data_IF_710716707552
#
_entry.id   IF_710716707552
#
_cell.length_a   1.000
_cell.length_b   1.000
_cell.length_c   1.000
_cell.angle_alpha   90.00
_cell.angle_beta   90.00
_cell.angle_gamma   90.00
#
_symmetry.space_group_name_H-M   'P 1'
#
loop_
_entity.id
_entity.type
_entity.pdbx_description
1 polymer ?
#
# COMPACT_ATOMS: atom_id res chain seq x y z
N UNK A 1 9.79 15.28 22.15
CA UNK A 1 11.20 14.52 21.56
C UNK A 1 11.03 13.90 20.48
N UNK A 2 10.03 13.11 19.35
CA UNK A 2 10.04 12.82 18.09
C UNK A 2 10.40 14.03 17.23
N UNK A 3 9.88 15.64 17.38
CA UNK A 3 9.98 16.51 16.48
C UNK A 3 11.34 16.59 16.45
N UNK A 4 12.22 17.28 17.80
CA UNK A 4 13.85 16.98 17.56
C UNK A 4 14.21 16.04 17.13
N UNK A 5 14.09 14.98 17.07
CA UNK A 5 15.51 13.63 16.56
C UNK A 5 15.27 13.87 14.91
N UNK A 6 13.79 14.23 14.81
CA UNK A 6 13.97 14.15 13.19
C UNK A 6 13.89 15.57 12.42
N UNK A 7 13.62 16.13 13.16
CA UNK A 7 13.83 18.10 12.20
C UNK A 7 15.54 18.61 13.00
N UNK A 8 16.04 18.01 13.98
CA UNK A 8 17.26 18.56 14.69
C UNK A 8 16.79 20.17 14.97
N UNK A 9 15.82 20.56 15.43
CA UNK A 9 15.55 21.81 15.60
C UNK A 9 14.62 21.67 17.82
N UNK A 10 14.85 22.87 18.44
CA UNK A 10 14.94 22.85 19.79
C UNK A 10 13.28 22.94 19.58
N UNK A 11 13.15 24.48 18.47
CA UNK A 11 11.74 24.84 18.63
C UNK A 11 10.99 24.47 17.35
N UNK A 12 9.86 24.90 17.82
CA UNK A 12 8.61 24.11 16.89
C UNK A 12 8.58 25.99 15.77
N UNK A 13 8.29 25.71 14.78
CA UNK A 13 8.09 26.29 13.34
C UNK A 13 6.60 26.85 13.85
N UNK A 14 6.86 28.25 13.51
CA UNK A 14 5.45 29.47 14.39
C UNK A 14 4.22 29.10 13.75
N UNK A 15 4.18 27.94 12.66
CA UNK A 15 2.64 27.57 12.18
C UNK A 15 2.20 26.43 12.60
N UNK A 16 3.35 25.54 13.27
CA UNK A 16 2.38 24.30 14.28
C UNK A 16 2.84 25.08 15.82
N UNK A 17 2.46 26.33 15.99
CA UNK A 17 2.39 26.80 17.42
C UNK A 17 0.47 26.38 17.59
N UNK A 18 0.11 26.54 17.13
CA UNK A 18 -1.48 26.20 17.25
C UNK A 18 -1.84 24.52 18.12
N UNK A 19 -1.14 23.72 17.00
CA UNK A 19 -1.08 22.86 18.08
C UNK A 19 0.14 22.02 18.90
N UNK A 20 0.79 22.73 19.52
CA UNK A 20 1.26 22.86 20.85
C UNK A 20 0.67 22.95 21.80
N UNK A 21 0.36 21.28 22.46
CA UNK A 21 -0.37 21.51 24.06
C UNK A 21 0.37 20.87 24.96
N UNK A 22 0.68 21.57 25.90
CA UNK A 22 1.55 21.13 26.99
C UNK A 22 3.54 20.92 26.92
N UNK A 23 3.46 22.02 25.89
CA UNK A 23 5.04 21.16 25.57
C UNK A 23 5.05 20.71 24.43
N UNK A 24 3.89 19.70 24.36
CA UNK A 24 3.90 18.71 22.84
C UNK A 24 2.86 18.95 21.82
N UNK A 25 3.91 18.62 20.73
CA UNK A 25 2.72 18.84 19.32
C UNK A 25 1.82 18.01 18.98
N UNK A 26 0.70 17.78 19.07
CA UNK A 26 -0.48 17.67 19.04
C UNK A 26 -0.81 17.16 17.24
N UNK A 27 0.12 16.91 16.21
CA UNK A 27 -0.82 16.79 15.31
C UNK A 27 -0.85 15.25 15.15
N UNK A 28 -2.37 15.04 14.73
CA UNK A 28 -3.07 13.81 14.59
C UNK A 28 -1.87 12.73 12.96
N UNK A 29 -1.66 11.81 13.34
CA UNK A 29 -0.71 11.09 12.41
C UNK A 29 -0.70 9.62 12.34
N UNK A 30 -1.80 9.05 13.25
CA UNK A 30 -2.20 7.93 13.25
C UNK A 30 -3.82 8.04 13.14
N UNK A 31 -4.47 6.67 12.55
CA UNK A 31 -5.86 7.18 12.13
C UNK A 31 -6.46 5.66 11.42
N UNK A 32 -7.65 5.18 11.78
CA UNK A 32 -8.07 4.50 10.66
C UNK A 32 -9.67 5.07 10.36
N UNK A 33 -9.95 4.53 8.97
CA UNK A 33 -11.04 5.19 8.01
C UNK A 33 -11.61 3.94 7.95
N UNK A 34 -12.72 3.69 7.95
CA UNK A 34 -13.65 2.81 7.12
C UNK A 34 -15.09 3.63 6.40
N UNK A 35 -14.42 2.62 5.41
CA UNK A 35 -15.64 3.46 4.43
C UNK A 35 -16.22 2.62 3.14
N UNK A 36 -17.49 2.70 2.48
CA UNK A 36 -18.04 1.69 1.59
C UNK A 36 -17.69 2.42 -0.40
N UNK A 37 -17.15 2.32 -0.67
CA UNK A 37 -17.07 2.29 -2.37
C UNK A 37 -17.99 1.31 -3.19
N UNK A 38 -18.54 1.60 -4.02
CA UNK A 38 -19.82 0.28 -5.14
C UNK A 38 -19.77 -0.87 -4.23
N UNK A 39 -20.74 -0.57 -2.99
CA UNK A 39 -20.72 -1.46 -2.15
C UNK A 39 -19.71 -2.50 -1.46
N UNK A 40 -18.48 -2.70 -1.90
CA UNK A 40 -17.32 -2.90 -1.07
C UNK A 40 -16.86 -2.18 -0.08
N UNK A 41 -16.98 -2.85 0.98
CA UNK A 41 -16.19 -2.20 1.99
C UNK A 41 -14.79 -2.38 2.67
N UNK A 42 -14.41 -1.02 2.75
CA UNK A 42 -13.00 -0.80 3.19
C UNK A 42 -12.51 -0.64 4.35
N UNK A 43 -11.34 -0.52 5.06
CA UNK A 43 -10.74 -0.32 6.14
C UNK A 43 -9.38 -0.31 5.62
N UNK A 44 -9.16 1.18 6.36
CA UNK A 44 -7.19 1.55 6.15
C UNK A 44 -6.70 1.95 7.15
N UNK A 45 -5.78 1.64 7.87
CA UNK A 45 -5.30 1.87 9.25
C UNK A 45 -4.05 2.68 8.68
N UNK A 46 -3.46 3.20 9.52
CA UNK A 46 -2.15 4.29 9.62
C UNK A 46 -1.54 4.09 10.97
N UNK A 47 -0.78 3.81 10.80
CA UNK A 47 0.35 4.12 12.26
C UNK A 47 1.44 4.20 11.45
N UNK A 48 1.97 5.43 12.13
CA UNK A 48 3.26 6.19 12.05
C UNK A 48 3.76 6.49 13.14
N UNK A 49 5.14 5.77 13.42
CA UNK A 49 6.14 5.59 14.31
C UNK A 49 7.33 6.02 13.93
N UNK A 50 7.37 7.36 14.20
CA UNK A 50 8.36 8.50 13.94
C UNK A 50 9.85 7.77 13.74
N UNK A 51 10.38 7.08 14.77
CA UNK A 51 11.86 6.64 14.52
C UNK A 51 11.71 4.85 14.46
N UNK A 52 11.89 4.26 13.60
CA UNK A 52 11.75 2.74 13.05
C UNK A 52 13.23 2.20 13.45
N UNK A 53 13.39 1.43 14.22
CA UNK A 53 14.56 0.13 14.60
C UNK A 53 15.44 0.18 13.28
N UNK A 54 16.85 0.54 13.54
CA UNK A 54 18.00 0.58 13.06
C UNK A 54 17.90 -0.60 12.25
N UNK A 55 17.81 -0.64 10.90
CA UNK A 55 17.71 -1.61 9.95
C UNK A 55 16.57 -2.29 9.58
N UNK A 56 15.26 -1.36 10.21
CA UNK A 56 13.69 -1.53 9.69
C UNK A 56 13.19 -1.09 8.35
N UNK A 57 12.55 -1.38 8.19
CA UNK A 57 11.55 -0.34 7.09
C UNK A 57 10.80 -0.45 7.24
N UNK A 58 9.75 0.00 6.19
CA UNK A 58 8.48 0.27 6.19
C UNK A 58 7.72 -0.89 6.18
N UNK A 59 6.34 -1.15 7.25
CA UNK A 59 5.47 -2.36 7.46
C UNK A 59 3.72 -1.92 6.94
N UNK A 60 3.77 -3.09 5.40
CA UNK A 60 2.26 -2.84 4.65
C UNK A 60 1.62 -4.24 4.94
N UNK A 61 0.24 -3.78 5.47
CA UNK A 61 -0.36 -5.16 4.60
C UNK A 61 -1.36 -4.86 4.00
N UNK A 62 -2.24 -5.13 3.18
CA UNK A 62 -3.06 -5.01 2.13
C UNK A 62 -3.56 -6.69 1.96
N UNK A 63 -5.09 -6.25 2.21
CA UNK A 63 -5.77 -7.75 1.84
C UNK A 63 -7.17 -7.59 1.43
N UNK A 64 -7.16 -8.10 0.28
CA UNK A 64 -8.73 -8.28 -0.82
C UNK A 64 -9.11 -9.42 -0.18
N UNK A 65 -10.50 -9.49 0.68
CA UNK A 65 -10.77 -11.01 0.97
C UNK A 65 -12.13 -10.85 -0.30
N UNK A 66 -11.85 -12.22 -0.66
CA UNK A 66 -12.53 -12.84 -1.97
C UNK A 66 -14.19 -13.87 -1.51
N UNK A 67 -15.07 -14.54 -2.35
CA UNK A 67 -15.67 -15.60 -1.79
C UNK A 67 -14.79 -16.66 -1.62
N UNK A 68 -13.76 -16.82 -2.22
CA UNK A 68 -13.29 -18.42 -2.42
C UNK A 68 -11.99 -18.34 -1.44
N UNK A 69 -11.32 -16.83 -1.13
CA UNK A 69 -9.93 -16.80 -0.65
C UNK A 69 -9.81 -15.50 -0.56
N UNK A 70 -8.62 -15.05 -0.08
CA UNK A 70 -7.87 -13.77 -0.12
C UNK A 70 -6.57 -13.66 -1.02
N UNK A 71 -6.27 -12.54 -1.48
CA UNK A 71 -5.39 -11.72 -2.16
C UNK A 71 -4.72 -10.86 -0.95
N UNK A 72 -3.23 -11.26 -0.54
CA UNK A 72 -2.43 -10.45 0.14
C UNK A 72 -1.38 -9.68 -0.23
N UNK A 73 -1.00 -9.14 0.10
CA UNK A 73 0.26 -7.90 0.28
C UNK A 73 0.87 -7.99 1.73
N UNK A 74 2.33 -8.77 1.92
CA UNK A 74 2.55 -7.80 3.30
C UNK A 74 3.88 -7.93 3.04
N UNK A 75 4.57 -6.82 4.03
CA UNK A 75 5.70 -5.88 3.47
C UNK A 75 6.18 -5.85 5.23
N UNK A 76 7.56 -6.77 5.55
CA UNK A 76 7.64 -6.56 6.97
C UNK A 76 9.11 -7.23 7.17
N UNK A 77 9.55 -7.42 8.29
CA UNK A 77 10.56 -7.77 8.85
C UNK A 77 10.47 -9.75 7.86
N UNK A 78 9.83 -9.97 7.97
CA UNK A 78 9.92 -12.03 7.07
C UNK A 78 9.66 -11.60 6.00
N UNK A 79 9.28 -10.49 5.14
CA UNK A 79 9.86 -10.03 3.45
C UNK A 79 11.15 -9.78 3.22
N UNK A 80 11.90 -9.54 4.47
CA UNK A 80 12.94 -8.40 4.22
C UNK A 80 12.75 -7.20 4.02
N UNK A 81 11.14 -6.80 4.39
CA UNK A 81 10.63 -5.45 3.74
C UNK A 81 10.82 -4.77 2.43
N UNK A 82 10.58 -5.94 1.72
CA UNK A 82 10.34 -6.44 0.22
C UNK A 82 8.73 -6.55 -0.01
N UNK A 83 7.62 -6.19 -0.74
CA UNK A 83 6.40 -6.46 -0.94
C UNK A 83 6.43 -7.40 -1.04
N UNK A 84 5.44 -8.14 -0.55
CA UNK A 84 5.49 -10.18 -1.17
C UNK A 84 4.10 -10.42 -0.96
N UNK A 85 3.35 -10.73 -2.47
CA UNK A 85 2.44 -11.32 -2.76
C UNK A 85 1.80 -12.61 -2.38
N UNK A 86 1.14 -12.97 -1.82
CA UNK A 86 0.14 -14.54 -1.57
C UNK A 86 -1.10 -14.56 -1.77
N UNK A 87 -1.41 -15.64 -2.13
CA UNK A 87 -2.97 -15.99 -2.55
C UNK A 87 -3.46 -16.90 -1.63
N UNK A 88 -4.12 -17.25 -0.65
CA UNK A 88 -4.76 -18.02 0.78
C UNK A 88 -6.29 -18.82 0.00
N UNK A 89 -6.47 -19.36 0.22
CA UNK A 89 -8.14 -20.11 -0.08
C UNK A 89 -8.35 -20.36 1.12
N UNK A 90 -10.06 -19.95 1.47
CA UNK A 90 -10.57 -20.26 2.46
C UNK A 90 -10.93 -21.53 2.72
N UNK A 91 -11.09 -22.63 1.64
CA UNK A 91 -11.00 -24.14 1.96
C UNK A 91 -10.45 -24.87 0.72
N UNK A 92 -9.69 -24.79 0.50
CA UNK A 92 -8.65 -25.97 -0.38
C UNK A 92 -9.38 -27.13 -0.46
N UNK A 93 -10.39 -27.30 -1.64
CA UNK A 93 -11.19 -29.00 -1.51
C UNK A 93 -10.23 -29.80 -1.79
N UNK A 94 -9.64 -29.08 -3.14
CA UNK A 94 -8.51 -30.01 -3.49
C UNK A 94 -7.08 -29.06 -3.63
N UNK A 95 -6.09 -29.62 -3.09
CA UNK A 95 -4.65 -28.56 -3.11
C UNK A 95 -4.03 -28.71 -4.46
N UNK A 96 -3.97 -30.10 -5.07
CA UNK A 96 -3.34 -29.97 -5.99
C UNK A 96 -4.26 -29.29 -7.56
N UNK A 97 -5.68 -29.52 -7.64
CA UNK A 97 -6.14 -28.41 -8.77
C UNK A 97 -6.13 -27.41 -8.70
N UNK A 98 -5.98 -26.66 -6.98
CA UNK A 98 -5.56 -25.44 -6.84
C UNK A 98 -4.21 -24.80 -7.32
N UNK A 99 -3.56 -25.63 -7.11
CA UNK A 99 -2.32 -25.11 -7.71
C UNK A 99 -2.02 -25.12 -8.90
N UNK A 100 -2.76 -26.41 -9.79
CA UNK A 100 -2.83 -26.41 -11.40
C UNK A 100 -3.05 -24.95 -11.77
N UNK A 101 -4.56 -25.08 -11.42
CA UNK A 101 -5.35 -23.92 -11.82
C UNK A 101 -4.20 -22.22 -11.49
N UNK A 102 -3.78 -22.09 -10.12
CA UNK A 102 -3.20 -21.06 -10.07
C UNK A 102 -1.56 -21.34 -11.21
N UNK A 103 -1.06 -22.27 -11.25
CA UNK A 103 0.25 -22.17 -12.22
C UNK A 103 -0.06 -21.65 -13.78
N UNK A 104 -1.74 -22.20 -14.00
CA UNK A 104 -2.10 -21.98 -15.40
C UNK A 104 -1.99 -20.14 -15.14
N UNK A 105 -2.58 -19.52 -14.54
CA UNK A 105 -3.29 -18.05 -13.98
C UNK A 105 -1.66 -17.46 -14.08
N UNK A 106 -0.48 -17.63 -13.73
CA UNK A 106 0.83 -17.33 -13.59
C UNK A 106 1.18 -17.29 -15.12
N UNK A 107 1.05 -18.62 -15.68
CA UNK A 107 1.68 -19.06 -17.29
C UNK A 107 1.15 -17.83 -18.02
N UNK A 108 -0.21 -17.37 -18.05
CA UNK A 108 -0.63 -16.39 -18.58
C UNK A 108 -0.46 -14.92 -17.92
N UNK A 109 0.28 -14.84 -16.86
CA UNK A 109 0.81 -13.07 -16.56
C UNK A 109 2.27 -13.49 -17.42
N UNK A 110 2.61 -14.25 -17.46
CA UNK A 110 4.35 -14.82 -17.74
C UNK A 110 4.78 -13.94 -19.01
N UNK A 111 3.93 -13.43 -19.97
CA UNK A 111 3.90 -12.73 -20.96
C UNK A 111 4.19 -11.00 -20.86
N UNK A 112 3.66 -10.77 -19.73
CA UNK A 112 3.47 -9.42 -19.25
C UNK A 112 4.65 -9.46 -18.20
N UNK A 113 4.90 -10.46 -17.25
CA UNK A 113 5.45 -10.13 -15.89
C UNK A 113 6.46 -11.71 -16.35
N UNK A 114 7.64 -11.36 -16.96
CA UNK A 114 8.49 -12.31 -17.14
C UNK A 114 9.67 -12.89 -16.08
N UNK A 115 9.36 -14.08 -15.75
CA UNK A 115 10.40 -15.09 -14.91
C UNK A 115 9.06 -15.32 -13.34
N UNK A 116 7.88 -14.65 -13.47
CA UNK A 116 7.08 -14.99 -12.13
C UNK A 116 6.85 -16.30 -11.73
N UNK A 117 6.70 -16.75 -10.86
CA UNK A 117 6.20 -18.34 -10.34
C UNK A 117 5.61 -17.84 -9.66
N UNK A 118 5.03 -19.23 -8.64
CA UNK A 118 4.47 -19.66 -7.68
C UNK A 118 5.13 -20.73 -6.79
N UNK A 119 5.42 -20.28 -5.72
CA UNK A 119 5.98 -20.99 -4.68
C UNK A 119 5.21 -21.17 -3.18
N UNK A 120 5.16 -22.31 -2.47
CA UNK A 120 3.85 -22.93 -1.84
C UNK A 120 4.27 -22.59 -0.01
N UNK A 121 4.07 -21.82 0.41
CA UNK A 121 4.41 -21.54 2.01
C UNK A 121 3.04 -21.84 3.01
N UNK A 122 3.47 -22.68 3.71
CA UNK A 122 1.97 -23.48 4.39
C UNK A 122 0.99 -23.98 3.98
N UNK A 123 0.17 -22.96 4.36
CA UNK A 123 -1.65 -23.03 4.00
C UNK A 123 -1.83 -21.74 2.87
N UNK A 124 -1.13 -21.01 2.38
CA UNK A 124 -0.68 -20.03 1.05
C UNK A 124 0.01 -19.92 0.14
N UNK A 125 0.08 -19.34 -1.08
CA UNK A 125 0.97 -19.17 -2.03
C UNK A 125 1.48 -18.12 -2.33
N UNK A 126 2.84 -17.75 -2.73
CA UNK A 126 3.61 -17.20 -2.49
C UNK A 126 3.39 -16.72 -4.42
N UNK A 127 3.66 -15.91 -4.68
CA UNK A 127 3.76 -15.02 -6.09
C UNK A 127 5.15 -15.18 -5.86
N UNK A 128 6.18 -15.54 -6.58
CA UNK A 128 7.66 -15.40 -6.56
C UNK A 128 7.86 -14.46 -7.84
N UNK A 129 8.06 -13.29 -7.17
CA UNK A 129 8.22 -12.15 -8.35
C UNK A 129 10.06 -11.85 -8.63
N UNK A 130 10.31 -11.70 -9.42
CA UNK A 130 12.01 -11.38 -10.15
C UNK A 130 12.35 -10.28 -9.75
N UNK A 131 13.39 -10.08 -8.74
CA UNK A 131 13.94 -8.72 -8.69
C UNK A 131 14.18 -7.71 -9.90
N UNK A 132 13.76 -8.19 -10.56
CA UNK A 132 14.24 -7.19 -12.26
C UNK A 132 12.83 -6.62 -12.81
N UNK A 133 11.45 -7.09 -11.79
CA UNK A 133 10.63 -6.44 -11.94
C UNK A 133 10.08 -5.40 -10.66
N UNK A 134 11.07 -5.43 -9.64
CA UNK A 134 11.02 -4.65 -8.57
C UNK A 134 11.43 -3.17 -8.89
N UNK A 135 10.75 -2.21 -9.28
CA UNK A 135 11.20 -0.80 -9.48
C UNK A 135 11.37 0.05 -8.40
N UNK A 136 12.87 0.83 -7.90
CA UNK A 136 12.87 1.75 -6.91
C UNK A 136 12.13 3.28 -6.68
N UNK A 137 12.04 3.57 -5.71
CA UNK A 137 11.16 4.36 -5.56
C UNK A 137 11.58 5.93 -6.52
N UNK A 138 12.52 6.20 -6.75
CA UNK A 138 13.39 6.96 -8.07
C UNK A 138 12.26 6.74 -8.62
N UNK A 139 12.17 5.39 -9.47
CA UNK A 139 12.29 4.96 -10.87
C UNK A 139 10.64 5.15 -10.97
N UNK A 140 9.97 5.06 -9.47
CA UNK A 140 8.49 5.81 -9.22
C UNK A 140 8.12 6.50 -9.62
N UNK A 141 8.91 7.78 -9.56
CA UNK A 141 8.71 9.03 -9.08
C UNK A 141 8.46 9.42 -10.96
N UNK A 142 9.78 9.27 -11.50
CA UNK A 142 9.72 9.37 -12.96
C UNK A 142 8.63 8.76 -13.69
N UNK A 143 8.50 6.93 -13.80
CA UNK A 143 7.68 6.99 -14.33
C UNK A 143 6.16 7.35 -14.43
N UNK A 144 5.90 7.91 -12.91
CA UNK A 144 4.72 8.83 -12.44
C UNK A 144 4.25 10.31 -13.45
N UNK A 145 5.67 10.48 -13.28
CA UNK A 145 6.04 12.41 -14.28
C UNK A 145 6.12 11.81 -15.31
N UNK A 146 6.87 10.74 -16.15
CA UNK A 146 6.48 10.39 -17.37
C UNK A 146 5.10 10.00 -18.21
N UNK A 147 3.88 9.70 -17.52
CA UNK A 147 2.92 9.42 -17.26
C UNK A 147 2.21 10.69 -17.15
N UNK A 148 2.24 11.71 -16.17
CA UNK A 148 1.65 13.12 -16.33
C UNK A 148 2.17 13.36 -17.94
N UNK A 149 3.16 13.78 -18.12
CA UNK A 149 3.61 14.56 -19.46
C UNK A 149 2.98 13.95 -20.55
N UNK A 150 2.78 12.58 -20.44
CA UNK A 150 1.74 12.00 -21.78
C UNK A 150 0.32 12.16 -21.60
N UNK A 151 -0.30 12.51 -20.56
CA UNK A 151 -0.88 13.02 -20.44
C UNK A 151 -1.49 14.21 -20.91
N UNK A 152 -0.88 15.22 -20.57
CA UNK A 152 -0.23 16.36 -21.00
C UNK A 152 -0.55 16.75 -22.79
N UNK A 153 0.78 15.48 -23.03
CA UNK A 153 1.16 15.54 -24.59
C UNK A 153 -0.57 14.94 -25.15
N UNK A 154 -1.00 14.22 -24.68
CA UNK A 154 -2.58 13.32 -25.61
C UNK A 154 -4.08 13.84 -25.18
N UNK A 155 -3.95 14.86 -24.59
CA UNK A 155 -5.18 16.00 -24.35
C UNK A 155 -5.61 15.76 -23.01
N UNK A 156 -4.79 15.27 -22.11
CA UNK A 156 -5.68 15.73 -20.46
C UNK A 156 -5.32 14.39 -19.59
N UNK A 157 -5.53 14.26 -18.64
CA UNK A 157 -5.99 13.49 -17.66
C UNK A 157 -7.17 12.36 -18.17
N UNK A 158 -6.98 11.48 -18.00
CA UNK A 158 -8.37 10.23 -18.53
C UNK A 158 -9.86 10.40 -17.30
N UNK A 159 -10.55 10.21 -17.41
CA UNK A 159 -11.82 10.74 -16.59
C UNK A 159 -12.01 9.68 -15.42
N UNK A 160 -11.32 8.66 -15.69
CA UNK A 160 -11.34 7.36 -14.80
C UNK A 160 -10.16 7.98 -13.42
N UNK A 161 -9.05 8.56 -13.93
CA UNK A 161 -7.72 8.36 -12.66
C UNK A 161 -8.28 10.41 -12.23
N UNK A 162 -9.08 11.22 -12.95
CA UNK A 162 -9.85 12.14 -12.09
C UNK A 162 -10.94 12.09 -10.75
N UNK A 163 -11.67 11.16 -11.42
CA UNK A 163 -12.77 10.41 -10.51
C UNK A 163 -12.58 9.32 -9.64
N UNK A 164 -10.77 9.13 -9.94
CA UNK A 164 -10.38 8.35 -8.13
C UNK A 164 -9.54 9.31 -7.72
N UNK A 165 -9.16 10.14 -7.66
CA UNK A 165 -8.43 11.49 -7.55
C UNK A 165 -9.45 11.70 -6.40
N UNK A 166 -10.52 12.23 -6.74
CA UNK A 166 -11.67 13.10 -6.35
C UNK A 166 -12.09 12.19 -5.36
N UNK A 167 -12.63 11.08 -5.74
CA UNK A 167 -12.83 9.89 -4.46
C UNK A 167 -12.06 9.64 -3.71
N UNK A 168 -10.41 9.58 -3.44
CA UNK A 168 -9.53 9.54 -2.85
C UNK A 168 -9.92 11.03 -1.75
N UNK A 169 -9.56 12.11 -2.17
CA UNK A 169 -9.53 12.95 -1.38
C UNK A 169 -11.34 13.61 -0.41
N UNK A 170 -11.79 13.26 -1.45
CA UNK A 170 -13.08 13.45 -0.69
C UNK A 170 -13.67 12.17 1.11
N UNK A 171 -13.30 10.95 0.68
CA UNK A 171 -12.76 10.25 1.70
C UNK A 171 -12.23 10.96 2.93
N UNK A 172 -10.84 11.14 2.40
CA UNK A 172 -10.32 11.81 3.36
C UNK A 172 -10.45 12.82 4.22
N UNK A 173 -11.01 13.60 3.48
CA UNK A 173 -11.73 15.22 3.70
C UNK A 173 -12.58 14.67 4.95
N UNK A 174 -13.81 14.05 4.59
CA UNK A 174 -14.70 13.29 5.38
C UNK A 174 -14.21 12.88 6.87
N UNK A 175 -13.20 11.58 6.54
CA UNK A 175 -12.44 11.53 7.47
C UNK A 175 -11.85 12.17 8.76
N UNK A 176 -11.35 13.05 7.88
CA UNK A 176 -10.81 14.10 9.12
C UNK A 176 -12.36 14.92 9.59
N UNK A 177 -13.02 15.15 8.50
CA UNK A 177 -14.32 16.19 9.47
C UNK A 177 -15.17 15.42 10.43
N UNK A 178 -15.08 13.79 10.83
CA UNK A 178 -15.91 12.90 11.47
C UNK A 178 -14.86 12.83 12.42
N UNK A 179 -13.95 13.16 12.26
CA UNK A 179 -12.71 12.80 13.57
C UNK A 179 -12.74 14.36 15.01
N UNK A 180 -13.44 15.54 14.36
CA UNK A 180 -13.52 16.35 15.21
C UNK A 180 -14.56 16.56 15.66
#
# INVERSE_FOLDING_TARGET
EQYRQGTKKEDYAPFLQPYVKEGALCVPSNGEIVFKVNGICARVAIQWNFVAPEGSGDVQTATVRCKKGSIIIEQGAEQGYKPSLYIKFNNPRNESDTEKELNRIIAKLADKYPGISLGKEGDRFRVLIPDALFVGHEAHITMSMEKLLDYYRNGGVPQWETEQLKTKYYIISEAVRLSE
#
